data_IF_903583742002
#
_entry.id   IF_903583742002
#
_cell.length_a   1.000
_cell.length_b   1.000
_cell.length_c   1.000
_cell.angle_alpha   90.00
_cell.angle_beta   90.00
_cell.angle_gamma   90.00
#
_symmetry.space_group_name_H-M   'P 1'
#
loop_
_entity.id
_entity.type
_entity.pdbx_description
1 polymer ?
#
# COMPACT_ATOMS: atom_id res chain seq x y z
N UNK A 1 -17.61 14.92 21.66
CA UNK A 1 -16.83 15.82 20.92
C UNK A 1 -16.89 16.47 19.36
N UNK A 2 -17.24 17.24 18.88
CA UNK A 2 -17.87 17.42 17.68
C UNK A 2 -17.03 17.90 16.71
N UNK A 3 -16.32 17.22 16.02
CA UNK A 3 -15.42 17.70 15.14
C UNK A 3 -15.52 17.78 13.72
N UNK A 4 -15.49 19.09 13.20
CA UNK A 4 -15.78 19.35 12.16
C UNK A 4 -14.84 18.26 11.08
N UNK A 5 -15.37 18.08 10.18
CA UNK A 5 -15.14 17.20 9.18
C UNK A 5 -14.45 18.20 7.87
N UNK A 6 -13.07 18.93 7.61
CA UNK A 6 -13.34 19.58 6.66
C UNK A 6 -11.61 19.12 5.81
N UNK A 7 -11.46 19.24 4.31
CA UNK A 7 -10.44 19.05 3.79
C UNK A 7 -9.25 18.33 4.10
N UNK A 8 -8.44 19.61 5.29
CA UNK A 8 -7.30 19.53 6.06
C UNK A 8 -7.33 18.31 7.14
N UNK A 9 -8.24 18.01 7.55
CA UNK A 9 -8.61 17.04 8.67
C UNK A 9 -8.50 15.49 8.22
N UNK A 10 -9.10 15.42 6.73
CA UNK A 10 -9.25 14.09 5.95
C UNK A 10 -7.68 13.78 5.78
N UNK A 11 -7.34 14.91 5.22
CA UNK A 11 -5.95 14.69 4.88
C UNK A 11 -5.12 14.38 5.56
N UNK A 12 -4.98 14.81 7.00
CA UNK A 12 -4.04 14.27 8.09
C UNK A 12 -4.34 12.95 8.69
N UNK A 13 -5.59 12.55 8.26
CA UNK A 13 -6.21 11.41 8.73
C UNK A 13 -5.33 10.51 7.88
N UNK A 14 -5.82 10.62 6.35
CA UNK A 14 -5.74 10.03 5.72
C UNK A 14 -3.41 9.79 5.41
N UNK A 15 -2.89 10.44 5.60
CA UNK A 15 -1.57 11.04 6.12
C UNK A 15 -0.91 9.89 6.67
N UNK A 16 -1.96 10.17 8.13
CA UNK A 16 -1.26 9.70 9.58
C UNK A 16 -1.76 7.90 9.03
N UNK A 17 -3.01 6.94 8.71
CA UNK A 17 -3.39 6.43 7.93
C UNK A 17 -2.43 5.26 7.47
N UNK A 18 -1.81 5.76 6.37
CA UNK A 18 -0.94 5.48 5.70
C UNK A 18 0.47 5.16 6.13
N UNK A 19 0.94 6.03 7.21
CA UNK A 19 2.16 5.73 7.82
C UNK A 19 1.94 4.87 8.76
N UNK A 20 0.92 4.66 9.44
CA UNK A 20 0.95 3.59 10.55
C UNK A 20 0.56 2.14 9.81
N UNK A 21 -0.11 2.22 9.01
CA UNK A 21 0.25 0.86 7.79
C UNK A 21 1.25 0.60 7.56
N UNK A 22 2.24 1.51 6.42
CA UNK A 22 3.35 0.97 5.62
C UNK A 22 4.40 0.77 7.12
N UNK A 23 4.81 1.17 8.38
CA UNK A 23 5.34 1.12 9.46
C UNK A 23 4.78 -0.51 9.83
N UNK A 24 3.57 -0.74 10.40
CA UNK A 24 3.18 -1.98 10.40
C UNK A 24 3.47 -3.04 9.70
N UNK A 25 2.80 -3.04 8.50
CA UNK A 25 2.78 -3.55 7.31
C UNK A 25 4.58 -3.93 6.92
N UNK A 26 5.69 -3.00 7.02
CA UNK A 26 7.27 -3.51 7.12
C UNK A 26 7.72 -3.95 8.60
N UNK A 27 7.24 -3.81 9.60
CA UNK A 27 7.41 -4.70 10.85
C UNK A 27 7.29 -5.81 10.57
N UNK A 28 5.99 -6.63 10.03
CA UNK A 28 5.25 -8.02 9.75
C UNK A 28 6.26 -8.39 8.60
N UNK A 29 6.27 -8.00 8.01
CA UNK A 29 7.31 -8.44 6.91
C UNK A 29 8.22 -8.81 7.27
N UNK A 30 9.46 -7.94 8.31
CA UNK A 30 10.64 -8.29 8.61
C UNK A 30 10.33 -9.35 9.29
N UNK A 31 9.57 -9.10 10.66
CA UNK A 31 9.84 -10.51 11.23
C UNK A 31 8.87 -12.05 10.55
N UNK A 32 8.47 -11.90 9.55
CA UNK A 32 7.91 -13.11 9.20
C UNK A 32 8.93 -13.40 8.21
N UNK A 33 10.00 -12.71 7.91
CA UNK A 33 10.84 -12.91 6.26
C UNK A 33 10.95 -14.74 6.18
N UNK A 34 11.27 -15.49 6.92
CA UNK A 34 11.53 -16.50 6.82
C UNK A 34 10.20 -17.37 6.12
N UNK A 35 9.32 -17.28 7.18
CA UNK A 35 7.79 -17.88 7.15
C UNK A 35 6.88 -17.52 5.49
N UNK A 36 7.41 -16.74 4.88
CA UNK A 36 6.82 -16.39 3.51
C UNK A 36 7.74 -15.61 2.40
N UNK A 37 8.41 -16.76 1.89
CA UNK A 37 9.30 -16.74 0.89
C UNK A 37 8.60 -15.91 -0.43
N UNK A 38 7.36 -16.10 -0.75
CA UNK A 38 6.46 -15.84 -2.34
C UNK A 38 5.43 -14.45 -1.92
N UNK A 39 6.24 -13.82 -2.52
CA UNK A 39 5.76 -12.38 -2.50
C UNK A 39 5.90 -11.95 -4.41
N UNK A 40 4.73 -11.71 -4.96
CA UNK A 40 4.74 -11.14 -6.08
C UNK A 40 4.51 -10.11 -6.50
N UNK A 41 5.20 -9.44 -7.35
CA UNK A 41 5.20 -8.00 -7.40
C UNK A 41 4.62 -7.89 -9.12
N UNK A 42 3.20 -7.24 -8.97
CA UNK A 42 2.61 -6.45 -10.77
C UNK A 42 3.02 -4.78 -10.76
N UNK A 43 3.88 -4.80 -11.83
CA UNK A 43 3.71 -3.87 -12.53
C UNK A 43 2.64 -3.17 -13.55
N UNK A 44 2.53 -2.27 -13.74
CA UNK A 44 1.40 -2.06 -14.47
C UNK A 44 1.53 -0.57 -15.45
N UNK A 45 2.09 -0.39 -16.40
CA UNK A 45 2.62 0.85 -16.65
C UNK A 45 1.50 1.50 -17.53
N UNK A 46 0.74 2.31 -17.32
CA UNK A 46 -0.50 3.56 -18.23
C UNK A 46 0.10 4.69 -18.87
N UNK A 47 -0.36 5.24 -19.88
CA UNK A 47 -0.46 6.70 -19.76
C UNK A 47 -2.22 7.14 -19.74
N UNK A 48 -2.39 8.35 -19.15
CA UNK A 48 -3.35 9.15 -19.31
C UNK A 48 -3.74 9.62 -20.86
N UNK A 49 -4.81 9.29 -21.29
CA UNK A 49 -5.01 9.89 -22.26
C UNK A 49 -4.91 11.46 -22.43
N UNK A 50 -5.67 11.93 -21.06
CA UNK A 50 -6.04 13.13 -21.39
C UNK A 50 -5.02 14.13 -20.37
N UNK A 51 -4.07 13.46 -20.04
CA UNK A 51 -3.01 14.51 -19.64
C UNK A 51 -1.49 14.18 -20.23
N UNK A 52 -1.44 13.04 -21.15
CA UNK A 52 -0.11 12.30 -21.63
C UNK A 52 0.73 12.23 -20.16
N UNK A 53 0.36 12.09 -19.35
CA UNK A 53 0.84 11.79 -18.33
C UNK A 53 1.39 10.19 -17.91
N UNK A 54 2.43 9.54 -18.16
CA UNK A 54 2.91 8.14 -17.75
C UNK A 54 2.57 7.90 -16.27
N UNK A 55 2.28 6.76 -15.88
CA UNK A 55 2.08 6.48 -14.74
C UNK A 55 2.43 4.68 -14.29
N UNK A 56 3.18 4.92 -13.52
CA UNK A 56 3.67 3.43 -13.04
C UNK A 56 2.52 2.84 -11.48
N UNK A 57 1.98 2.27 -11.61
CA UNK A 57 1.28 1.25 -10.65
C UNK A 57 1.86 -0.04 -10.32
N UNK A 58 1.97 -0.25 -8.99
CA UNK A 58 2.93 -1.42 -8.28
C UNK A 58 1.76 -1.92 -7.24
N UNK A 59 1.70 -3.58 -7.59
CA UNK A 59 0.94 -3.80 -6.64
C UNK A 59 1.62 -4.88 -5.87
N UNK A 60 1.91 -5.55 -4.90
CA UNK A 60 2.18 -6.35 -3.66
C UNK A 60 1.26 -7.03 -3.41
N UNK A 61 1.57 -8.59 -3.55
CA UNK A 61 0.98 -9.79 -3.44
C UNK A 61 1.46 -10.98 -2.34
N UNK A 62 1.44 -11.02 -1.51
CA UNK A 62 1.68 -12.14 -0.41
C UNK A 62 1.41 -13.65 -0.69
N UNK A 63 1.98 -14.42 -1.35
CA UNK A 63 0.79 -15.34 -1.85
C UNK A 63 0.99 -16.56 -0.42
N UNK A 64 0.66 -17.00 0.74
CA UNK A 64 0.38 -17.96 1.40
C UNK A 64 0.27 -19.57 0.23
N UNK A 65 1.20 -20.20 0.40
CA UNK A 65 1.46 -21.56 -0.22
C UNK A 65 0.49 -22.18 0.61
N UNK A 66 -0.82 -22.56 0.27
CA UNK A 66 -0.64 -24.27 1.02
C UNK A 66 0.01 -25.47 1.19
N UNK A 67 0.27 -24.98 2.45
CA UNK A 67 1.11 -26.55 2.36
C UNK A 67 -0.17 -28.04 2.43
N UNK A 68 0.42 -28.54 1.53
CA UNK A 68 -0.11 -29.26 0.85
C UNK A 68 1.04 -31.22 1.46
#
# INVERSE_FOLDING_TARGET
MQTTVNAKCVKEAIIELYQSTKMEMTEYLADNRESYPNFTLVADFWTCKTTSDKYLGLRVYMVQGLAI
#
